data_IF_819047918105
#
_entry.id   IF_819047918105
#
_cell.length_a   1.000
_cell.length_b   1.000
_cell.length_c   1.000
_cell.angle_alpha   90.00
_cell.angle_beta   90.00
_cell.angle_gamma   90.00
#
_symmetry.space_group_name_H-M   'P 1'
#
loop_
_entity.id
_entity.type
_entity.pdbx_description
1 polymer ?
#
# COMPACT_ATOMS: atom_id res chain seq x y z
N UNK A 1 0.82 -10.43 -46.70
CA UNK A 1 1.79 -9.79 -48.08
C UNK A 1 3.32 -9.80 -47.19
N UNK A 2 3.91 -9.89 -47.39
CA UNK A 2 5.10 -9.81 -47.19
C UNK A 2 5.93 -8.65 -46.27
N UNK A 3 6.69 -9.61 -45.72
CA UNK A 3 7.77 -8.70 -45.06
C UNK A 3 8.56 -7.74 -45.68
N UNK A 4 9.31 -7.01 -45.08
CA UNK A 4 10.55 -6.33 -45.44
C UNK A 4 11.51 -6.98 -44.76
N UNK A 5 12.64 -7.68 -44.83
CA UNK A 5 13.95 -7.01 -45.11
C UNK A 5 14.95 -6.28 -43.86
N UNK A 6 16.36 -6.54 -43.90
CA UNK A 6 17.33 -7.32 -43.95
C UNK A 6 18.18 -6.72 -43.59
N UNK A 7 19.38 -7.46 -43.58
CA UNK A 7 20.76 -7.99 -42.69
C UNK A 7 21.75 -6.47 -42.68
N UNK A 8 22.60 -6.49 -42.32
CA UNK A 8 23.91 -6.14 -41.64
C UNK A 8 24.56 -6.03 -41.13
N UNK A 9 25.84 -7.10 -40.31
CA UNK A 9 26.82 -7.56 -40.98
C UNK A 9 28.40 -7.03 -41.13
N UNK A 10 29.25 -7.44 -40.32
CA UNK A 10 30.38 -7.25 -40.44
C UNK A 10 30.87 -6.08 -39.31
N UNK A 11 32.00 -6.82 -38.39
CA UNK A 11 33.24 -7.01 -39.19
C UNK A 11 33.96 -6.18 -39.22
N UNK A 12 35.24 -6.29 -38.03
CA UNK A 12 36.60 -5.38 -38.41
C UNK A 12 37.53 -5.37 -37.49
N UNK A 13 38.63 -6.38 -36.81
CA UNK A 13 39.59 -6.01 -37.41
C UNK A 13 40.27 -5.54 -36.20
N UNK A 14 41.21 -6.29 -35.35
CA UNK A 14 42.38 -6.29 -36.21
C UNK A 14 43.29 -5.06 -34.68
N UNK A 15 44.59 -5.65 -34.26
CA UNK A 15 46.03 -6.13 -35.10
C UNK A 15 46.85 -5.19 -33.83
N UNK A 16 47.82 -6.13 -33.46
CA UNK A 16 49.54 -6.11 -33.04
C UNK A 16 50.00 -7.27 -32.18
N UNK A 17 50.80 -7.65 -32.73
CA UNK A 17 52.06 -7.62 -32.78
C UNK A 17 53.12 -7.93 -31.75
N UNK A 18 54.32 -8.19 -31.03
CA UNK A 18 55.16 -8.95 -32.05
C UNK A 18 56.20 -9.55 -31.03
N UNK A 19 57.17 -10.49 -31.38
CA UNK A 19 58.44 -10.50 -30.55
C UNK A 19 59.03 -10.49 -29.37
N UNK A 20 59.21 -11.63 -28.67
CA UNK A 20 60.47 -12.38 -28.83
C UNK A 20 61.82 -11.71 -27.63
N UNK A 21 62.49 -13.07 -27.37
CA UNK A 21 63.92 -13.09 -26.70
C UNK A 21 64.00 -13.40 -25.57
N UNK A 22 63.80 -14.68 -25.57
CA UNK A 22 64.39 -15.50 -24.52
C UNK A 22 65.27 -14.59 -24.34
N UNK A 23 66.04 -14.53 -22.79
CA UNK A 23 67.27 -14.45 -21.91
C UNK A 23 67.10 -15.47 -21.16
N UNK A 24 68.12 -15.68 -20.92
CA UNK A 24 68.75 -16.96 -20.13
C UNK A 24 69.76 -16.85 -19.11
N UNK A 25 69.93 -17.42 -17.91
CA UNK A 25 70.70 -17.61 -17.08
C UNK A 25 71.06 -16.65 -16.01
N UNK A 26 71.12 -16.60 -14.51
CA UNK A 26 71.56 -16.02 -13.38
C UNK A 26 70.60 -15.44 -12.19
N UNK A 27 70.40 -16.37 -11.37
CA UNK A 27 71.61 -16.77 -10.55
C UNK A 27 71.56 -15.95 -9.15
N UNK A 28 70.78 -16.65 -7.83
CA UNK A 28 71.44 -16.49 -6.32
C UNK A 28 71.12 -15.38 -6.03
N UNK A 29 69.84 -15.20 -5.08
CA UNK A 29 69.65 -15.28 -3.61
C UNK A 29 70.00 -13.74 -3.02
N UNK A 30 68.89 -12.77 -2.71
CA UNK A 30 68.64 -12.63 -1.55
C UNK A 30 67.98 -11.07 -1.19
N UNK A 31 67.03 -11.85 -0.13
CA UNK A 31 66.45 -10.57 0.91
C UNK A 31 64.76 -10.16 0.40
N UNK A 32 64.16 -10.68 0.62
CA UNK A 32 62.78 -10.08 1.41
C UNK A 32 63.03 -8.40 1.58
N UNK A 33 61.97 -8.00 0.90
CA UNK A 33 61.11 -6.78 1.21
C UNK A 33 60.29 -6.67 0.27
N UNK A 34 59.26 -7.40 0.69
CA UNK A 34 57.58 -6.93 0.12
C UNK A 34 56.76 -7.65 1.14
N UNK A 35 56.69 -6.91 1.81
CA UNK A 35 55.00 -7.06 1.88
C UNK A 35 54.01 -5.33 1.61
N UNK A 36 53.36 -5.46 0.85
CA UNK A 36 52.06 -4.64 0.95
C UNK A 36 51.32 -4.64 -0.20
N UNK A 37 50.16 -6.09 -0.39
CA UNK A 37 49.22 -6.35 -0.66
C UNK A 37 48.24 -7.33 0.16
N UNK A 38 48.27 -6.70 1.66
CA UNK A 38 47.16 -6.76 2.33
C UNK A 38 45.68 -5.80 2.60
N UNK A 39 45.98 -4.70 1.81
CA UNK A 39 44.65 -4.01 2.02
C UNK A 39 43.69 -4.05 1.09
N UNK A 40 43.49 -4.46 -0.86
CA UNK A 40 43.38 -4.99 -1.21
C UNK A 40 42.22 -6.53 -0.84
N UNK A 41 43.14 -7.16 -0.08
CA UNK A 41 42.25 -8.53 -0.26
C UNK A 41 41.34 -8.09 1.00
N UNK A 42 41.76 -7.54 2.39
CA UNK A 42 40.93 -7.30 3.62
C UNK A 42 39.54 -6.21 3.06
N UNK A 43 39.71 -5.20 1.72
CA UNK A 43 38.47 -4.66 1.47
C UNK A 43 37.51 -5.35 0.68
N UNK A 44 37.92 -6.02 -0.36
CA UNK A 44 37.89 -6.97 -0.88
C UNK A 44 36.48 -8.23 0.03
N UNK A 45 37.14 -8.73 0.94
CA UNK A 45 36.43 -9.43 1.68
C UNK A 45 35.45 -8.70 2.85
N UNK A 46 35.52 -7.59 3.43
CA UNK A 46 35.00 -6.66 3.82
C UNK A 46 33.73 -6.49 2.90
N UNK A 47 33.40 -6.40 1.87
CA UNK A 47 32.81 -5.53 1.07
C UNK A 47 32.07 -7.13 0.72
N UNK A 48 32.49 -8.04 0.34
CA UNK A 48 32.16 -9.20 -0.38
C UNK A 48 30.66 -9.67 0.76
N UNK A 49 31.22 -9.71 2.40
CA UNK A 49 30.43 -9.98 3.35
C UNK A 49 29.60 -8.99 3.37
N UNK A 50 29.60 -7.80 3.45
CA UNK A 50 28.48 -6.27 3.48
C UNK A 50 27.25 -6.79 2.43
N UNK A 51 28.08 -7.22 1.23
CA UNK A 51 26.99 -7.99 0.15
C UNK A 51 26.09 -8.90 0.69
N UNK A 52 26.69 -9.80 0.89
CA UNK A 52 25.83 -11.21 1.58
C UNK A 52 24.87 -10.55 2.40
N UNK A 53 25.38 -9.66 3.54
CA UNK A 53 24.58 -9.77 4.67
C UNK A 53 23.38 -8.89 4.16
N UNK A 54 23.59 -7.63 3.36
CA UNK A 54 22.64 -7.13 2.73
C UNK A 54 21.78 -7.75 1.65
N UNK A 55 22.26 -9.14 0.98
CA UNK A 55 20.89 -9.98 0.43
C UNK A 55 20.12 -10.96 0.93
N UNK A 56 21.09 -11.40 2.48
CA UNK A 56 20.39 -12.15 3.74
C UNK A 56 19.19 -10.94 4.50
N UNK A 57 19.65 -9.54 4.24
CA UNK A 57 18.26 -8.38 4.90
C UNK A 57 17.27 -8.64 4.04
N UNK A 58 17.48 -8.73 2.58
CA UNK A 58 16.66 -8.14 1.33
C UNK A 58 15.47 -9.66 1.54
N UNK A 59 16.15 -10.43 1.65
CA UNK A 59 15.26 -11.70 1.75
C UNK A 59 14.56 -12.03 2.67
N UNK A 60 15.09 -11.85 4.20
CA UNK A 60 14.15 -11.80 5.08
C UNK A 60 13.08 -10.50 5.87
N UNK A 61 13.37 -9.38 4.69
CA UNK A 61 11.96 -8.68 4.20
C UNK A 61 11.02 -9.18 3.54
N UNK A 62 11.71 -9.73 2.15
CA UNK A 62 10.81 -10.27 1.17
C UNK A 62 10.23 -11.94 1.88
N UNK A 63 10.66 -12.38 2.64
CA UNK A 63 9.80 -13.84 3.75
C UNK A 63 8.74 -12.63 4.72
N UNK A 64 9.34 -11.93 5.16
CA UNK A 64 8.54 -11.52 6.33
C UNK A 64 6.92 -10.75 5.59
N UNK A 65 7.50 -10.20 4.51
CA UNK A 65 5.94 -9.28 3.86
C UNK A 65 5.03 -11.04 3.00
N UNK A 66 5.92 -12.18 2.96
CA UNK A 66 5.24 -13.38 2.58
C UNK A 66 4.36 -13.88 4.01
N UNK A 67 4.86 -13.71 4.82
CA UNK A 67 4.23 -14.14 6.07
C UNK A 67 2.86 -13.22 6.65
N UNK A 68 2.85 -11.90 6.45
CA UNK A 68 2.03 -11.37 6.56
C UNK A 68 0.99 -11.70 5.46
N UNK A 69 0.47 -12.24 4.36
CA UNK A 69 -0.07 -12.65 3.28
C UNK A 69 -0.95 -13.97 3.90
N UNK A 70 0.03 -15.14 4.79
CA UNK A 70 -1.01 -15.89 5.22
C UNK A 70 -2.01 -16.03 5.32
N UNK A 71 -3.12 -16.92 4.94
CA UNK A 71 -2.66 -18.12 4.16
C UNK A 71 -2.10 -18.33 2.68
N UNK A 72 -2.60 -17.44 2.56
CA UNK A 72 -2.77 -16.95 0.78
C UNK A 72 -0.86 -16.47 0.52
N UNK A 73 -0.38 -17.52 0.00
CA UNK A 73 1.61 -16.93 -0.47
C UNK A 73 1.27 -16.53 -1.70
N UNK A 74 0.65 -15.01 -1.93
CA UNK A 74 0.74 -14.52 -3.08
C UNK A 74 2.29 -13.69 -3.24
N UNK A 75 2.09 -13.03 -4.52
CA UNK A 75 3.22 -12.23 -4.80
C UNK A 75 3.54 -10.76 -3.70
N UNK A 76 4.75 -10.31 -3.79
CA UNK A 76 5.08 -9.19 -2.77
C UNK A 76 5.17 -7.73 -3.79
N UNK A 77 4.61 -6.78 -3.09
CA UNK A 77 5.10 -5.65 -3.98
C UNK A 77 6.31 -5.33 -4.24
N UNK A 78 6.85 -4.76 -5.69
CA UNK A 78 8.14 -4.75 -5.64
C UNK A 78 8.54 -3.68 -4.84
N UNK A 79 7.33 -2.35 -5.25
CA UNK A 79 7.81 -0.76 -4.95
C UNK A 79 7.77 -1.00 -3.75
N UNK A 80 7.13 -1.83 -2.40
CA UNK A 80 6.93 -1.56 -1.01
C UNK A 80 8.11 -2.60 -0.55
N UNK A 81 8.76 -3.73 -1.04
CA UNK A 81 10.26 -3.91 -0.77
C UNK A 81 11.14 -3.15 -0.92
N UNK A 82 11.33 -2.58 -1.80
CA UNK A 82 12.38 -1.73 -1.96
C UNK A 82 12.31 -0.31 -1.36
N UNK A 83 10.49 0.46 -0.79
CA UNK A 83 10.84 1.28 -0.46
C UNK A 83 11.12 0.77 1.09
N UNK A 84 11.37 -0.26 1.77
CA UNK A 84 11.30 -0.92 2.99
C UNK A 84 12.51 -1.15 2.70
N UNK A 85 13.60 -1.40 2.13
CA UNK A 85 15.06 -1.74 2.02
C UNK A 85 15.83 -0.66 1.78
N UNK A 86 15.47 0.36 1.02
CA UNK A 86 16.21 1.94 0.93
C UNK A 86 16.13 3.00 2.73
N UNK A 87 14.74 2.33 2.89
CA UNK A 87 14.75 3.43 4.12
C UNK A 87 15.49 2.55 5.41
N UNK A 88 15.15 1.31 5.63
CA UNK A 88 15.51 0.66 6.38
C UNK A 88 17.62 0.59 6.38
N UNK A 89 18.17 0.75 5.16
CA UNK A 89 19.69 0.23 4.98
C UNK A 89 19.88 1.20 3.74
N UNK A 90 19.94 2.55 3.91
CA UNK A 90 20.10 3.37 3.15
C UNK A 90 21.50 3.27 2.22
N UNK A 91 22.43 3.63 3.28
CA UNK A 91 23.86 3.19 2.93
C UNK A 91 24.12 2.22 1.92
N UNK A 92 23.71 0.69 2.48
CA UNK A 92 24.18 -0.34 1.84
C UNK A 92 23.17 -0.03 -0.01
N UNK A 93 22.09 -0.56 0.24
CA UNK A 93 20.74 0.54 -0.93
C UNK A 93 21.61 1.26 -1.84
N UNK A 94 22.37 2.63 -1.32
CA UNK A 94 23.22 3.26 -2.16
C UNK A 94 24.19 2.37 -3.09
N UNK A 95 25.01 2.32 -2.52
CA UNK A 95 26.07 1.23 -2.90
C UNK A 95 25.74 0.37 -3.29
N UNK A 96 25.55 -0.50 -3.30
CA UNK A 96 24.76 -1.99 -4.13
C UNK A 96 23.74 -1.93 -5.06
N UNK A 97 22.62 -1.57 -4.61
CA UNK A 97 22.00 -0.87 -5.85
C UNK A 97 22.16 -0.02 -7.08
N UNK A 98 22.08 1.03 -6.24
CA UNK A 98 22.73 2.59 -7.01
C UNK A 98 24.04 2.32 -8.01
N UNK A 99 24.46 1.87 -6.97
CA UNK A 99 26.53 1.77 -7.54
C UNK A 99 26.27 0.95 -8.60
N UNK A 100 26.07 -0.69 -8.15
CA UNK A 100 26.35 -1.77 -8.61
C UNK A 100 25.31 -2.51 -10.02
N UNK A 101 24.21 -1.89 -9.81
CA UNK A 101 23.10 -2.52 -10.48
C UNK A 101 22.52 -1.26 -11.11
N UNK A 102 23.49 0.05 -11.05
CA UNK A 102 22.96 1.43 -12.26
C UNK A 102 21.05 1.74 -11.58
N UNK A 103 20.86 1.77 -10.05
CA UNK A 103 19.79 2.09 -9.77
C UNK A 103 18.49 1.44 -10.22
N UNK A 104 18.92 -0.22 -10.69
CA UNK A 104 17.93 -1.08 -11.19
C UNK A 104 17.73 -1.76 -10.08
N UNK A 105 16.99 -1.80 -9.53
CA UNK A 105 16.06 -2.74 -8.16
C UNK A 105 15.44 -4.31 -8.45
N UNK A 106 15.32 -3.68 -9.88
CA UNK A 106 14.65 -5.08 -10.13
C UNK A 106 16.00 -6.35 -10.85
N UNK A 107 16.86 -5.93 -11.53
CA UNK A 107 18.48 -6.72 -11.96
C UNK A 107 19.00 -7.04 -10.84
N UNK A 108 19.37 -5.98 -9.63
CA UNK A 108 19.67 -6.55 -8.24
C UNK A 108 19.09 -7.77 -7.35
N UNK A 109 17.71 -7.64 -7.54
CA UNK A 109 17.05 -8.85 -6.71
C UNK A 109 17.54 -10.13 -8.31
N UNK A 110 16.84 -10.17 -9.16
CA UNK A 110 17.51 -11.54 -9.99
C UNK A 110 18.54 -12.28 -9.69
N UNK A 111 19.90 -11.16 -9.70
CA UNK A 111 21.20 -11.41 -9.77
C UNK A 111 21.67 -11.89 -8.50
N UNK A 112 21.17 -11.17 -7.23
CA UNK A 112 21.88 -11.40 -5.84
C UNK A 112 20.73 -12.36 -5.15
N UNK A 113 19.58 -12.29 -5.22
CA UNK A 113 18.42 -12.61 -4.12
C UNK A 113 17.70 -13.89 -4.30
N UNK A 114 17.91 -14.52 -5.68
CA UNK A 114 16.67 -15.63 -6.30
C UNK A 114 15.07 -14.99 -6.69
N UNK A 115 14.89 -13.45 -6.51
CA UNK A 115 13.94 -13.30 -6.09
C UNK A 115 13.82 -12.48 -7.65
N UNK A 116 12.19 -12.77 -8.46
CA UNK A 116 12.19 -12.79 -9.91
C UNK A 116 10.80 -11.31 -9.81
N UNK A 117 10.93 -9.88 -10.37
CA UNK A 117 9.98 -9.31 -10.88
C UNK A 117 9.22 -9.56 -12.00
N UNK A 118 8.14 -9.72 -12.06
CA UNK A 118 6.61 -9.71 -13.21
C UNK A 118 5.86 -8.50 -12.96
N UNK A 119 5.79 -7.80 -14.29
CA UNK A 119 4.65 -6.77 -13.98
C UNK A 119 3.23 -7.94 -13.88
N UNK A 120 2.14 -7.16 -12.92
CA UNK A 120 0.63 -7.55 -12.95
C UNK A 120 0.19 -7.17 -14.30
N UNK A 121 -0.15 -7.50 -14.98
CA UNK A 121 -1.03 -7.20 -16.33
C UNK A 121 -1.96 -8.50 -16.42
N UNK A 122 -2.47 -9.17 -15.63
CA UNK A 122 -3.41 -10.00 -15.57
C UNK A 122 -5.01 -9.78 -14.69
N UNK A 123 -5.88 -9.50 -14.83
CA UNK A 123 -6.88 -9.11 -14.13
C UNK A 123 -8.40 -8.34 -15.20
N UNK A 124 -8.79 -9.70 -15.55
CA UNK A 124 -9.88 -8.58 -16.11
C UNK A 124 -11.01 -8.36 -15.13
N UNK A 125 -12.05 -7.76 -15.71
CA UNK A 125 -13.01 -6.72 -14.75
C UNK A 125 -13.89 -7.79 -13.73
N UNK A 126 -13.39 -8.87 -13.80
CA UNK A 126 -13.74 -10.03 -12.89
C UNK A 126 -13.16 -10.44 -11.46
N UNK A 127 -11.84 -10.24 -11.91
CA UNK A 127 -10.53 -10.65 -11.24
C UNK A 127 -10.52 -9.90 -9.23
N UNK A 128 -9.74 -10.56 -8.49
CA UNK A 128 -9.96 -10.55 -7.29
C UNK A 128 -8.82 -9.54 -7.22
N UNK A 129 -7.79 -9.59 -8.28
CA UNK A 129 -7.03 -9.25 -7.50
C UNK A 129 -6.51 -7.73 -7.45
N UNK A 130 -7.72 -6.53 -8.62
CA UNK A 130 -8.25 -5.35 -8.44
C UNK A 130 -8.60 -4.66 -6.99
N UNK A 131 -8.74 -5.64 -6.15
CA UNK A 131 -8.76 -5.23 -4.68
C UNK A 131 -7.68 -5.10 -4.14
N UNK A 132 -6.63 -5.48 -4.29
CA UNK A 132 -5.41 -5.37 -3.60
C UNK A 132 -4.20 -5.05 -4.56
N UNK A 133 -4.10 -5.08 -5.91
CA UNK A 133 -3.37 -4.43 -6.41
C UNK A 133 -3.29 -3.67 -7.90
N UNK A 134 -2.81 -2.86 -8.12
CA UNK A 134 -2.77 -2.26 -9.31
C UNK A 134 -2.29 -2.73 -10.61
N UNK A 135 -3.00 -2.60 -11.94
CA UNK A 135 -2.51 -3.08 -13.06
C UNK A 135 -1.01 -2.52 -13.54
N UNK A 136 -0.81 -3.34 -14.32
CA UNK A 136 1.18 -3.22 -14.42
C UNK A 136 2.24 -2.92 -13.20
N UNK A 137 1.39 -2.70 -11.90
CA UNK A 137 2.13 -2.91 -10.44
C UNK A 137 3.36 -4.02 -10.86
N UNK A 138 4.72 -3.95 -10.36
CA UNK A 138 5.66 -5.00 -10.54
C UNK A 138 5.65 -5.47 -9.22
N UNK A 139 5.54 -7.24 -9.57
CA UNK A 139 5.46 -7.98 -8.17
C UNK A 139 6.65 -8.93 -8.28
N UNK A 140 6.61 -9.37 -7.21
CA UNK A 140 8.03 -10.43 -7.09
C UNK A 140 7.81 -11.95 -6.61
N UNK A 141 8.41 -13.02 -6.52
CA UNK A 141 8.05 -14.06 -6.08
C UNK A 141 9.43 -14.48 -6.50
N UNK A 142 9.65 -15.55 -5.61
CA UNK A 142 11.12 -16.51 -5.66
C UNK A 142 10.94 -17.33 -7.21
N UNK A 143 12.10 -17.50 -7.38
CA UNK A 143 12.77 -18.32 -8.85
C UNK A 143 12.09 -19.26 -9.00
N UNK A 144 11.70 -20.36 -8.32
CA UNK A 144 11.58 -21.72 -7.58
C UNK A 144 10.21 -21.89 -7.90
N UNK A 145 9.56 -20.78 -7.50
CA UNK A 145 8.08 -20.99 -7.32
C UNK A 145 6.87 -20.92 -9.10
N UNK A 146 6.09 -22.13 -9.22
CA UNK A 146 5.03 -21.34 -9.93
C UNK A 146 4.26 -20.46 -9.70
N UNK A 147 4.86 -19.83 -11.18
CA UNK A 147 3.85 -18.52 -11.16
C UNK A 147 2.37 -18.72 -11.67
N UNK A 148 1.95 -20.02 -11.72
CA UNK A 148 0.58 -20.02 -11.79
C UNK A 148 0.13 -20.09 -10.45
N UNK A 149 0.98 -20.90 -9.10
CA UNK A 149 0.09 -20.97 -8.03
C UNK A 149 0.37 -19.84 -7.41
N UNK A 150 1.62 -18.76 -7.58
CA UNK A 150 1.78 -17.93 -7.21
C UNK A 150 0.21 -17.14 -7.35
N UNK A 151 0.11 -16.44 -8.61
CA UNK A 151 -0.93 -16.27 -9.06
C UNK A 151 -2.36 -16.59 -8.82
N UNK A 152 -2.96 -17.49 -8.61
CA UNK A 152 -3.58 -18.25 -8.08
C UNK A 152 -3.84 -17.63 -6.48
N UNK A 153 -2.50 -17.82 -5.67
CA UNK A 153 -2.69 -16.95 -4.10
C UNK A 153 -2.97 -16.16 -4.37
N UNK A 154 -2.63 -15.05 -5.43
CA UNK A 154 -2.68 -13.37 -5.05
C UNK A 154 -4.49 -13.21 -5.66
N UNK A 155 -5.20 -14.19 -6.40
CA UNK A 155 -6.87 -13.99 -6.67
C UNK A 155 -7.53 -14.47 -5.15
N UNK A 156 -6.92 -15.37 -4.67
CA UNK A 156 -7.36 -15.53 -3.28
C UNK A 156 -7.34 -14.47 -1.99
N UNK A 157 -6.23 -14.00 -2.15
CA UNK A 157 -5.66 -12.58 -0.98
C UNK A 157 -6.96 -11.53 -1.43
N UNK A 158 -6.91 -11.34 -2.59
CA UNK A 158 -7.20 -10.41 -3.31
C UNK A 158 -9.19 -10.64 -3.04
N UNK A 159 -9.61 -11.73 -2.89
CA UNK A 159 -10.93 -11.91 -2.86
C UNK A 159 -11.12 -11.37 -0.77
N UNK A 160 -9.86 -12.68 -0.25
CA UNK A 160 -10.32 -12.63 1.66
C UNK A 160 -10.17 -10.89 1.80
N UNK A 161 -9.15 -9.72 0.90
CA UNK A 161 -9.59 -8.38 1.10
C UNK A 161 -10.66 -7.66 0.66
N UNK A 162 -11.30 -8.18 -0.25
CA UNK A 162 -12.74 -7.50 -0.90
C UNK A 162 -13.61 -7.84 0.59
N UNK A 163 -14.03 -9.08 0.82
CA UNK A 163 -14.94 -9.58 1.54
C UNK A 163 -14.42 -8.87 3.26
N UNK A 164 -13.33 -8.61 3.63
CA UNK A 164 -12.48 -8.09 4.68
C UNK A 164 -13.26 -6.35 4.55
N UNK A 165 -13.06 -5.65 3.20
CA UNK A 165 -13.51 -4.51 3.00
C UNK A 165 -15.01 -4.40 3.10
N UNK A 166 -15.42 -5.47 2.39
CA UNK A 166 -16.96 -5.13 2.64
C UNK A 166 -18.03 -5.26 4.11
N UNK A 167 -17.37 -6.04 4.61
CA UNK A 167 -17.49 -6.58 6.48
C UNK A 167 -16.87 -5.79 7.00
N UNK A 168 -15.61 -5.94 7.53
CA UNK A 168 -14.69 -5.38 8.42
C UNK A 168 -14.34 -3.96 8.67
N UNK A 169 -14.18 -3.78 7.05
CA UNK A 169 -13.80 -2.57 7.11
C UNK A 169 -15.02 -1.16 7.55
N UNK A 170 -16.09 -1.98 6.65
CA UNK A 170 -17.52 -0.92 6.87
C UNK A 170 -17.94 -1.10 8.06
N UNK A 171 -17.79 -2.20 9.27
CA UNK A 171 -18.02 -1.91 10.79
C UNK A 171 -17.37 -1.72 11.42
N UNK A 172 -15.91 -1.19 11.42
CA UNK A 172 -14.86 -0.43 11.97
C UNK A 172 -15.01 1.32 11.52
N UNK A 173 -15.31 1.39 10.19
CA UNK A 173 -15.55 2.84 9.93
C UNK A 173 -16.85 2.81 10.29
N UNK A 174 -18.48 2.12 10.73
CA UNK A 174 -19.35 2.76 11.36
C UNK A 174 -19.27 2.92 12.77
N UNK A 175 -18.39 2.09 13.47
CA UNK A 175 -18.04 2.27 14.62
C UNK A 175 -17.44 3.50 15.19
N UNK A 176 -15.93 3.68 14.49
CA UNK A 176 -15.32 4.76 14.41
C UNK A 176 -16.48 6.12 14.31
N UNK A 177 -17.42 6.01 13.58
CA UNK A 177 -18.23 7.35 13.46
C UNK A 177 -18.87 7.59 14.08
N UNK A 178 -19.74 6.46 14.55
CA UNK A 178 -20.77 5.94 15.41
C UNK A 178 -20.10 6.71 16.90
N UNK A 179 -18.88 5.95 17.37
CA UNK A 179 -18.07 6.64 18.70
C UNK A 179 -18.05 8.27 18.64
N UNK A 180 -17.34 8.78 17.77
CA UNK A 180 -17.59 10.51 17.07
C UNK A 180 -19.03 10.54 17.16
N UNK A 181 -20.01 10.62 16.66
CA UNK A 181 -21.29 10.80 16.80
C UNK A 181 -21.83 11.17 18.10
N UNK A 182 -20.96 9.84 18.89
CA UNK A 182 -22.48 9.90 20.28
C UNK A 182 -21.40 10.99 21.26
N UNK A 183 -20.23 11.18 21.44
CA UNK A 183 -19.46 11.99 21.69
C UNK A 183 -19.68 13.25 21.85
N UNK A 184 -20.15 13.76 20.41
CA UNK A 184 -20.48 15.34 19.79
C UNK A 184 -22.17 15.36 20.24
N UNK A 185 -23.16 13.82 20.76
CA UNK A 185 -24.51 14.29 20.72
C UNK A 185 -24.74 14.52 22.81
N UNK A 186 -23.36 13.61 23.21
CA UNK A 186 -23.24 13.94 24.62
C UNK A 186 -22.57 15.16 25.05
N UNK A 187 -22.16 15.70 23.87
CA UNK A 187 -21.50 17.27 24.19
C UNK A 187 -22.19 18.56 23.27
N UNK A 188 -23.56 18.44 23.39
CA UNK A 188 -24.90 19.49 22.59
C UNK A 188 -24.76 20.61 23.75
N UNK A 189 -24.18 20.61 25.05
CA UNK A 189 -24.09 22.08 25.76
C UNK A 189 -22.85 23.30 24.69
N UNK A 190 -22.14 22.21 24.00
CA UNK A 190 -21.31 23.34 23.54
C UNK A 190 -21.63 23.91 21.98
N UNK A 191 -22.11 23.27 21.02
CA UNK A 191 -21.80 23.29 19.76
C UNK A 191 -22.59 24.74 19.30
N UNK A 192 -23.38 25.24 20.06
CA UNK A 192 -23.82 26.86 19.40
C UNK A 192 -22.79 27.28 18.92
N UNK A 193 -21.29 27.62 19.11
CA UNK A 193 -20.17 28.08 18.19
C UNK A 193 -19.47 28.02 17.46
N UNK A 194 -19.32 26.24 17.62
CA UNK A 194 -18.29 25.54 16.55
C UNK A 194 -18.41 26.46 14.64
N UNK A 195 -18.62 27.50 14.47
CA UNK A 195 -18.20 27.66 12.88
C UNK A 195 -16.77 28.36 12.82
N UNK A 196 -15.90 28.41 13.76
CA UNK A 196 -14.31 28.71 13.41
C UNK A 196 -13.96 27.54 14.50
N UNK A 197 -13.64 26.62 13.93
CA UNK A 197 -12.20 25.76 14.74
C UNK A 197 -10.96 26.29 14.01
N UNK A 198 -10.38 27.41 15.35
CA UNK A 198 -8.94 27.26 14.70
C UNK A 198 -8.54 26.53 13.76
N UNK A 199 -7.75 27.19 13.17
CA UNK A 199 -6.57 26.41 12.07
C UNK A 199 -5.53 25.79 12.61
N UNK A 200 -5.30 25.94 13.76
CA UNK A 200 -4.02 25.77 13.96
C UNK A 200 -4.29 24.44 15.17
N UNK A 201 -5.13 24.15 15.54
CA UNK A 201 -5.38 22.81 16.88
C UNK A 201 -6.07 21.67 15.82
N UNK A 202 -6.07 22.09 14.40
CA UNK A 202 -7.06 20.65 13.89
C UNK A 202 -6.01 19.32 13.33
N UNK A 203 -4.73 19.38 13.63
CA UNK A 203 -4.21 18.08 13.00
C UNK A 203 -2.87 18.14 13.82
N UNK A 204 -3.92 17.01 14.83
CA UNK A 204 -3.16 15.99 15.57
C UNK A 204 -3.54 14.72 14.93
N UNK A 205 -2.09 14.10 14.34
CA UNK A 205 -2.56 12.42 13.90
C UNK A 205 -2.85 11.74 14.94
N UNK A 206 -4.30 11.06 14.26
CA UNK A 206 -5.18 10.09 15.20
C UNK A 206 -6.55 11.16 15.88
N UNK A 207 -6.39 12.76 15.53
CA UNK A 207 -7.51 13.39 15.69
C UNK A 207 -8.60 12.89 15.03
N UNK A 208 -9.98 12.63 15.49
CA UNK A 208 -11.43 12.40 14.90
C UNK A 208 -11.76 14.04 14.22
N UNK A 209 -11.44 14.78 15.28
CA UNK A 209 -12.42 16.59 15.65
C UNK A 209 -12.60 16.87 13.77
N UNK A 210 -12.03 16.60 13.02
CA UNK A 210 -12.74 17.14 11.73
C UNK A 210 -13.62 15.89 10.88
N UNK A 211 -14.05 14.94 11.70
CA UNK A 211 -15.32 14.57 11.08
C UNK A 211 -16.23 15.15 11.75
N UNK A 212 -15.71 15.96 12.66
CA UNK A 212 -17.44 16.38 14.38
C UNK A 212 -18.37 17.08 12.82
N UNK A 213 -17.86 18.48 12.47
CA UNK A 213 -18.79 19.40 11.63
C UNK A 213 -19.36 18.57 10.50
N UNK A 214 -19.24 17.57 10.19
CA UNK A 214 -19.43 16.21 8.69
C UNK A 214 -20.53 15.67 9.66
N UNK A 215 -19.93 14.93 10.89
CA UNK A 215 -21.37 14.50 11.19
C UNK A 215 -22.19 15.23 11.72
N UNK A 216 -21.77 16.91 12.28
CA UNK A 216 -23.34 17.24 13.12
C UNK A 216 -23.78 18.02 11.58
N UNK A 217 -23.28 18.08 10.47
CA UNK A 217 -24.41 18.85 9.33
C UNK A 217 -25.21 17.33 8.77
N UNK A 218 -25.00 15.93 8.92
CA UNK A 218 -25.20 15.12 8.29
C UNK A 218 -26.49 14.36 9.17
N UNK A 219 -25.49 14.30 10.37
CA UNK A 219 -26.46 13.32 11.07
C UNK A 219 -27.16 14.20 12.23
N UNK A 220 -26.23 14.77 12.86
CA UNK A 220 -27.01 15.86 14.37
C UNK A 220 -27.91 16.52 13.94
N UNK A 221 -27.65 17.80 13.93
CA UNK A 221 -28.58 18.97 12.93
C UNK A 221 -28.91 18.86 10.96
N UNK A 222 -29.48 17.76 11.27
CA UNK A 222 -30.44 17.67 9.89
C UNK A 222 -31.29 18.66 9.32
N UNK A 223 -30.50 19.42 8.80
CA UNK A 223 -31.26 20.59 8.20
C UNK A 223 -31.10 20.44 6.82
N UNK A 224 -32.28 20.66 6.38
CA UNK A 224 -32.67 19.91 4.97
C UNK A 224 -31.75 21.43 3.72
N UNK A 225 -31.18 20.37 2.83
CA UNK A 225 -30.08 21.72 2.05
C UNK A 225 -28.67 21.38 2.82
N UNK A 226 -28.89 20.79 4.11
CA UNK A 226 -27.45 20.94 4.63
C UNK A 226 -26.62 19.68 3.70
N UNK A 227 -25.39 20.07 3.02
CA UNK A 227 -24.33 19.41 2.52
C UNK A 227 -23.20 19.38 2.36
N UNK A 228 -22.19 18.00 2.44
CA UNK A 228 -21.16 17.77 2.58
C UNK A 228 -20.42 17.55 0.94
N UNK A 229 -19.76 18.34 0.05
CA UNK A 229 -18.89 17.60 -0.57
C UNK A 229 -18.40 16.80 -0.46
N UNK A 230 -18.32 15.71 -1.82
CA UNK A 230 -17.86 14.25 -1.27
C UNK A 230 -16.21 14.58 -1.20
N UNK A 231 -15.49 15.55 -2.13
CA UNK A 231 -13.73 15.99 -1.71
C UNK A 231 -13.73 16.09 -0.47
N UNK A 232 -14.33 17.14 0.23
CA UNK A 232 -14.32 17.12 1.49
C UNK A 232 -14.09 16.21 2.54
N UNK A 233 -14.57 14.96 2.23
CA UNK A 233 -14.33 13.83 2.91
C UNK A 233 -13.36 13.15 2.88
N UNK A 234 -12.52 13.54 1.85
CA UNK A 234 -11.04 12.83 1.30
C UNK A 234 -10.15 13.18 2.57
N UNK A 235 -9.50 14.04 3.34
CA UNK A 235 -8.79 14.41 3.96
C UNK A 235 -9.11 13.90 5.56
N UNK A 236 -10.54 13.79 5.66
CA UNK A 236 -10.73 12.92 6.94
C UNK A 236 -11.00 11.69 6.84
N UNK A 237 -11.22 11.16 5.75
CA UNK A 237 -11.00 9.68 5.41
C UNK A 237 -9.88 9.12 5.43
N UNK A 238 -8.49 9.72 5.24
CA UNK A 238 -7.39 9.94 5.34
C UNK A 238 -6.47 9.52 6.77
N UNK A 239 -7.54 10.12 7.57
CA UNK A 239 -6.87 10.76 9.18
C UNK A 239 -7.99 9.30 9.87
N UNK A 240 -9.30 8.84 9.07
CA UNK A 240 -9.66 7.72 10.00
C UNK A 240 -8.58 6.55 9.25
N UNK A 241 -8.01 6.76 8.60
CA UNK A 241 -6.99 5.34 8.44
C UNK A 241 -5.91 4.76 9.69
N UNK A 242 -5.30 5.81 9.90
CA UNK A 242 -4.59 5.66 10.91
C UNK A 242 -5.50 4.83 12.26
N UNK A 243 -6.90 4.90 12.43
CA UNK A 243 -7.61 3.95 13.37
C UNK A 243 -8.47 2.90 12.84
N UNK A 244 -8.26 2.70 11.67
CA UNK A 244 -8.67 1.55 11.00
C UNK A 244 -7.40 0.65 10.78
N UNK A 245 -6.34 1.44 10.88
CA UNK A 245 -4.76 0.08 11.08
C UNK A 245 -4.98 -0.74 12.16
N UNK A 246 -5.13 0.20 13.21
CA UNK A 246 -5.32 -0.17 15.07
C UNK A 246 -6.20 -1.25 14.81
N UNK A 247 -7.06 -1.30 14.31
CA UNK A 247 -8.44 -2.28 14.57
C UNK A 247 -8.63 -2.73 13.27
N UNK A 248 -8.12 -3.03 12.26
CA UNK A 248 -8.06 -4.00 11.11
C UNK A 248 -6.86 -4.53 10.80
N UNK A 249 -5.98 -5.02 11.40
CA UNK A 249 -4.71 -5.42 11.30
C UNK A 249 -4.49 -5.68 9.38
N UNK A 250 -5.29 -6.50 8.69
CA UNK A 250 -5.13 -7.18 7.60
C UNK A 250 -4.88 -5.99 6.76
N UNK A 251 -5.44 -4.65 7.47
CA UNK A 251 -5.11 -3.74 6.52
C UNK A 251 -3.47 -3.22 5.69
N UNK A 252 -2.74 -4.15 6.63
CA UNK A 252 -0.88 -3.93 6.00
C UNK A 252 -1.28 -4.59 4.92
N UNK A 253 -1.88 -5.83 4.37
CA UNK A 253 -2.12 -6.22 2.95
C UNK A 253 -2.19 -4.88 1.78
N UNK A 254 -2.99 -3.91 2.29
CA UNK A 254 -2.83 -2.51 1.40
C UNK A 254 -1.99 -1.51 1.42
N UNK A 255 -1.82 -0.91 0.21
CA UNK A 255 -1.25 0.14 -0.01
C UNK A 255 -2.20 1.22 0.65
N UNK A 256 -1.25 2.42 1.35
CA UNK A 256 -2.32 3.55 1.91
C UNK A 256 -2.80 4.04 0.84
N UNK A 257 -2.77 4.31 -0.38
CA UNK A 257 -3.92 4.61 -1.41
C UNK A 257 -4.98 3.96 -1.84
N UNK A 258 -4.64 2.65 -1.52
CA UNK A 258 -5.79 1.89 -1.66
C UNK A 258 -6.60 1.95 -0.70
N UNK A 259 -6.14 1.51 0.88
CA UNK A 259 -6.50 1.59 2.03
C UNK A 259 -7.42 2.92 2.31
N UNK A 260 -7.04 4.23 1.71
CA UNK A 260 -8.04 4.93 1.88
C UNK A 260 -8.95 5.54 1.09
N UNK A 261 -8.97 4.79 -0.48
CA UNK A 261 -10.21 4.66 -1.36
C UNK A 261 -11.06 3.74 -0.87
N UNK A 262 -11.03 2.57 0.26
CA UNK A 262 -11.80 1.43 0.68
C UNK A 262 -11.98 2.34 1.94
N UNK A 263 -11.69 3.16 2.41
CA UNK A 263 -12.56 3.98 3.55
C UNK A 263 -13.27 4.43 3.13
N UNK A 264 -12.55 5.61 1.98
CA UNK A 264 -13.81 6.72 1.31
C UNK A 264 -15.21 5.81 1.19
N UNK A 265 -15.54 4.27 0.86
CA UNK A 265 -16.12 3.66 0.00
C UNK A 265 -16.97 3.44 1.48
N UNK A 266 -16.30 2.24 2.20
CA UNK A 266 -16.85 1.92 3.33
C UNK A 266 -17.91 3.46 4.19
N UNK A 267 -17.01 4.57 3.97
CA UNK A 267 -17.77 5.88 4.77
C UNK A 267 -19.10 6.18 3.72
N UNK A 268 -18.94 6.26 2.61
CA UNK A 268 -20.13 6.77 2.47
C UNK A 268 -21.36 5.31 2.13
N UNK A 269 -20.97 4.01 2.42
CA UNK A 269 -21.67 2.90 2.66
C UNK A 269 -22.86 3.19 3.78
N UNK A 270 -21.61 3.57 5.04
CA UNK A 270 -22.17 3.97 6.67
C UNK A 270 -23.23 4.97 6.32
N UNK A 271 -23.07 6.40 5.73
CA UNK A 271 -23.61 7.07 5.65
C UNK A 271 -25.03 7.06 4.71
N UNK A 272 -24.85 6.14 3.85
CA UNK A 272 -25.77 5.76 2.87
C UNK A 272 -26.56 4.27 3.06
N UNK A 273 -26.91 4.14 4.43
CA UNK A 273 -27.21 2.52 4.78
C UNK A 273 -28.31 1.80 4.36
N UNK A 274 -29.55 2.94 3.75
CA UNK A 274 -30.19 2.26 3.15
C UNK A 274 -30.29 1.46 1.89
N UNK A 275 -29.68 2.93 0.61
CA UNK A 275 -29.23 2.04 -0.37
C UNK A 275 -28.15 2.87 -0.57
N UNK A 276 -27.15 1.61 -0.15
CA UNK A 276 -25.49 1.85 -0.28
C UNK A 276 -24.98 1.44 -1.76
N UNK A 277 -23.97 2.12 -2.09
CA UNK A 277 -23.05 2.09 -3.25
C UNK A 277 -22.34 0.76 -3.46
N UNK A 278 -22.39 -0.19 -4.72
CA UNK A 278 -21.38 -1.12 -4.90
C UNK A 278 -20.26 -0.89 -3.99
N UNK A 279 -19.27 -1.04 -3.32
CA UNK A 279 -18.04 -1.04 -3.07
C UNK A 279 -17.10 -1.90 -4.49
N UNK A 280 -17.08 -0.90 -5.59
CA UNK A 280 -16.07 -1.02 -6.57
C UNK A 280 -14.40 -0.84 -6.18
N UNK A 281 -13.50 -2.03 -6.86
CA UNK A 281 -12.63 -1.85 -6.71
C UNK A 281 -11.59 -0.93 -7.55
N UNK A 282 -10.53 -0.09 -7.14
CA UNK A 282 -9.76 0.95 -8.20
C UNK A 282 -9.19 0.56 -8.81
N UNK A 283 -8.97 0.86 -10.14
CA UNK A 283 -7.11 0.89 -10.52
C UNK A 283 -7.25 2.79 -10.71
N UNK A 284 -6.10 3.21 -10.28
CA UNK A 284 -5.90 4.55 -10.61
C UNK A 284 -6.48 5.99 -9.91
N UNK A 285 -5.58 6.85 -9.74
CA UNK A 285 -6.23 7.89 -9.38
C UNK A 285 -7.96 8.49 -10.11
N UNK A 286 -8.89 7.89 -10.99
CA UNK A 286 -9.94 8.22 -11.40
C UNK A 286 -10.95 8.37 -10.69
N UNK A 287 -11.44 9.62 -10.15
CA UNK A 287 -12.43 10.66 -10.20
C UNK A 287 -13.74 9.91 -9.27
N UNK A 288 -13.96 10.46 -8.56
CA UNK A 288 -15.50 10.79 -7.96
C UNK A 288 -15.32 12.29 -8.57
N UNK A 289 -16.99 12.45 -9.04
CA UNK A 289 -17.17 13.64 -9.69
C UNK A 289 -16.97 14.75 -8.54
N UNK A 290 -15.94 15.83 -8.73
CA UNK A 290 -15.63 16.45 -7.78
C UNK A 290 -17.35 17.70 -7.22
N UNK A 291 -18.12 17.43 -7.85
CA UNK A 291 -19.75 17.93 -8.44
C UNK A 291 -20.45 17.41 -7.14
N UNK A 292 -20.18 15.41 -6.64
CA UNK A 292 -21.06 14.58 -5.93
C UNK A 292 -20.67 15.25 -4.37
N UNK A 293 -21.99 15.29 -3.62
CA UNK A 293 -22.82 15.68 -2.33
C UNK A 293 -22.92 14.92 -1.95
N UNK A 294 -23.39 14.94 -0.45
CA UNK A 294 -24.24 14.25 0.72
C UNK A 294 -24.52 15.25 0.44
N UNK A 295 -26.31 15.42 0.53
CA UNK A 295 -27.15 16.39 1.03
C UNK A 295 -28.65 15.65 1.56
N UNK A 296 -28.51 16.92 3.14
CA UNK A 296 -29.92 16.35 3.87
C UNK A 296 -30.87 16.81 3.14
N UNK A 297 -32.08 15.78 2.65
CA UNK A 297 -32.93 15.80 2.09
C UNK A 297 -34.40 15.16 2.92
N UNK A 298 -35.37 16.24 2.66
CA UNK A 298 -36.74 15.20 3.13
C UNK A 298 -37.14 14.35 2.53
N UNK A 299 -37.18 12.81 3.01
CA UNK A 299 -37.70 11.78 2.06
C UNK A 299 -39.40 11.62 2.05
N UNK A 300 -39.71 11.83 0.83
CA UNK A 300 -41.28 12.02 0.61
C UNK A 300 -42.16 11.22 1.37
N UNK A 301 -41.49 9.45 1.02
CA UNK A 301 -42.82 8.68 1.45
C UNK A 301 -42.80 8.28 2.95
N UNK A 302 -41.84 8.40 3.28
CA UNK A 302 -41.53 8.41 5.41
C UNK A 302 -41.85 10.09 5.92
N UNK A 303 -41.63 11.48 5.31
CA UNK A 303 -41.60 12.29 6.12
C UNK A 303 -40.28 12.50 6.74
N UNK A 304 -39.00 11.56 6.69
CA UNK A 304 -38.26 11.74 7.49
C UNK A 304 -36.77 12.33 6.83
N UNK A 305 -36.11 13.15 7.47
CA UNK A 305 -35.06 13.84 7.28
C UNK A 305 -33.44 12.32 6.74
N UNK A 306 -32.71 12.47 5.62
CA UNK A 306 -32.09 10.99 4.68
C UNK A 306 -30.75 12.14 4.78
N UNK A 307 -29.61 11.42 4.33
CA UNK A 307 -28.87 11.84 3.68
C UNK A 307 -28.32 10.65 2.62
N UNK A 308 -28.73 12.01 1.34
CA UNK A 308 -29.03 11.66 -0.36
C UNK A 308 -27.43 11.97 -1.15
N UNK A 309 -26.89 11.25 -1.59
CA UNK A 309 -26.15 10.84 -2.34
C UNK A 309 -26.30 11.98 -3.53
N UNK A 310 -26.34 13.01 -4.25
CA UNK A 310 -26.64 13.87 -5.04
C UNK A 310 -26.87 12.69 -6.70
N UNK A 311 -28.16 12.49 -7.70
CA UNK A 311 -28.30 12.40 -8.52
C UNK A 311 -28.11 10.43 -8.89
N UNK A 312 -27.59 9.76 -7.61
CA UNK A 312 -27.62 8.97 -7.91
C UNK A 312 -28.58 7.83 -7.26
N UNK A 313 -30.00 8.36 -6.74
CA UNK A 313 -31.35 7.82 -5.88
C UNK A 313 -30.54 7.09 -4.44
N UNK A 314 -29.10 7.05 -4.13
CA UNK A 314 -28.81 6.46 -3.23
C UNK A 314 -29.03 7.50 -1.68
N UNK A 315 -29.37 6.42 -0.81
CA UNK A 315 -29.23 7.30 0.90
C UNK A 315 -29.32 6.68 1.75
N UNK A 316 -29.72 6.95 3.26
CA UNK A 316 -29.26 6.91 4.32
C UNK A 316 -29.88 7.48 5.28
N UNK A 317 -30.57 6.93 6.03
CA UNK A 317 -30.99 7.89 7.82
C UNK A 317 -29.92 8.05 8.45
N UNK A 318 -29.53 8.79 9.55
CA UNK A 318 -29.59 8.95 10.81
C UNK A 318 -29.28 7.75 11.66
N UNK A 319 -28.16 7.29 12.09
CA UNK A 319 -28.07 6.30 13.11
C UNK A 319 -29.16 6.47 14.48
N UNK A 320 -29.92 5.51 14.93
CA UNK A 320 -30.40 5.65 15.90
C UNK A 320 -29.57 6.01 17.33
N UNK A 321 -29.75 6.71 18.60
CA UNK A 321 -28.86 7.18 19.07
C UNK A 321 -28.83 6.09 20.13
N UNK A 322 -29.98 5.29 20.36
CA UNK A 322 -30.38 4.10 21.17
C UNK A 322 -29.51 2.97 20.90
N UNK A 323 -28.38 3.22 19.89
CA UNK A 323 -27.79 2.02 19.87
C UNK A 323 -27.18 1.30 20.58
N UNK A 324 -26.33 0.28 21.39
CA UNK A 324 -25.85 -0.09 22.88
C UNK A 324 -24.45 -0.01 21.68
N UNK A 325 -23.37 0.23 22.41
CA UNK A 325 -22.04 -0.06 21.76
C UNK A 325 -22.17 -1.63 21.15
N UNK A 326 -21.47 -1.76 19.81
CA UNK A 326 -21.35 -3.38 19.49
C UNK A 326 -20.20 -3.55 20.50
N UNK A 327 -19.77 -4.30 20.95
CA UNK A 327 -18.83 -4.36 21.64
C UNK A 327 -17.63 -5.19 21.16
N UNK A 328 -16.61 -3.76 21.34
CA UNK A 328 -15.40 -3.86 20.96
C UNK A 328 -14.26 -5.16 20.91
N UNK A 329 -14.54 -6.00 21.47
CA UNK A 329 -13.76 -6.85 21.97
C UNK A 329 -13.84 -8.08 21.48
N UNK A 330 -14.30 -8.49 20.02
CA UNK A 330 -14.16 -10.03 19.66
C UNK A 330 -13.39 -9.68 18.19
N UNK A 331 -12.83 -8.82 17.69
CA UNK A 331 -12.11 -9.00 16.59
C UNK A 331 -11.00 -8.91 16.62
N UNK A 332 -10.06 -8.62 17.54
CA UNK A 332 -8.98 -8.91 18.08
C UNK A 332 -8.24 -9.97 18.45
N UNK A 333 -9.01 -11.00 18.19
CA UNK A 333 -8.71 -12.83 18.52
C UNK A 333 -8.49 -13.57 17.58
N UNK A 334 -7.12 -13.25 16.75
CA UNK A 334 -6.55 -13.75 15.79
C UNK A 334 -5.54 -13.45 15.32
N UNK A 335 -4.74 -13.11 15.87
CA UNK A 335 -2.52 -13.59 15.10
C UNK A 335 -1.68 -13.46 16.27
N UNK A 336 -1.27 -15.04 16.67
CA UNK A 336 -0.70 -14.71 17.62
C UNK A 336 0.70 -13.34 17.61
N UNK A 337 1.35 -12.79 18.27
CA UNK A 337 2.40 -11.71 18.85
C UNK A 337 3.38 -12.55 19.00
N UNK A 338 4.34 -12.53 17.28
CA UNK A 338 5.68 -13.06 16.97
C UNK A 338 6.05 -12.08 17.73
N UNK A 339 6.77 -12.13 19.24
CA UNK A 339 7.78 -10.97 19.88
C UNK A 339 9.08 -11.11 18.96
N UNK A 340 9.30 -10.06 18.24
CA UNK A 340 10.74 -10.09 17.94
C UNK A 340 11.38 -10.69 16.86
#
# INVERSE_FOLDING_TARGET
MNSPHDSGRSSATSTAHSVGSLGDSGGAQKDHSNPLPEKEDEEGVAWDERLRYFVGVVKSAFDAMRSEQRLCNGSVCSKRLQDRIEWDYPAEYATFVNGLFNRSWDRFLEAKTDIVCYPHNEGGAESNTKWLMAHGSLRCRLRTEDINRVRDADEMLGRMVRDKCLWDLEDACRSILMEVFLSMDASAIVCKGCMRLNKSEQYHLGSLAVWEPILARLWGRQTVGGAVRLRDMERPSQQLGFHVRLRCRWTELLGNNLLAKCICGSVLRVFLNVEKPEMLPVAGAGARPAKEELAVKLHQPSGELIVALGDTGLWGRRPPSSQPNPPFLACCRGYPRHTR
#
